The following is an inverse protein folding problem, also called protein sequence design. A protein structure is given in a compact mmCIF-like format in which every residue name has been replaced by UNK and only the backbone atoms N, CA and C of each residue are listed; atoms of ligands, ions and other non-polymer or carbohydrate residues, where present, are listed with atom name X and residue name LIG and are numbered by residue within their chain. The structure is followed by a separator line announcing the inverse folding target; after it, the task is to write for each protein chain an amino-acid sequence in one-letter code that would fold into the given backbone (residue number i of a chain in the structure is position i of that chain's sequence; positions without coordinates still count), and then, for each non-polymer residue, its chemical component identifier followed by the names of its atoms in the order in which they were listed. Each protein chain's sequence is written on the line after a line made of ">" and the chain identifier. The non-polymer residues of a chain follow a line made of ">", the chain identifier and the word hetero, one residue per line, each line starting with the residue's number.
data_IF_309392997523
#
_entry.id   IF_309392997523
#
_cell.length_a   1.000
_cell.length_b   1.000
_cell.length_c   1.000
_cell.angle_alpha   90.00
_cell.angle_beta   90.00
_cell.angle_gamma   90.00
#
_symmetry.space_group_name_H-M   'P 1'
#
loop_
_entity.id
_entity.type
_entity.pdbx_description
1 polymer ?
#
# COMPACT_ATOMS: atom_id res chain seq x y z
N UNK A 1 4.43 -14.03 0.71
CA UNK A 1 4.84 -12.35 1.29
C UNK A 1 3.70 -12.02 2.80
N UNK A 2 2.50 -12.56 2.54
CA UNK A 2 2.12 -11.92 3.62
C UNK A 2 1.91 -12.82 5.27
N UNK A 3 1.84 -14.25 5.02
CA UNK A 3 2.24 -15.10 6.32
C UNK A 3 4.03 -14.73 6.87
N UNK A 4 5.00 -13.96 5.74
CA UNK A 4 6.33 -13.23 6.32
C UNK A 4 6.29 -11.97 6.86
N UNK A 5 5.26 -11.32 6.42
CA UNK A 5 5.57 -9.44 6.47
C UNK A 5 3.99 -9.10 7.39
N UNK A 6 3.24 -10.16 8.18
CA UNK A 6 2.13 -9.47 8.74
C UNK A 6 1.65 -8.60 9.24
N UNK A 7 2.75 -8.24 10.05
CA UNK A 7 3.13 -6.65 10.60
C UNK A 7 3.59 -5.59 10.17
N UNK A 8 3.53 -5.84 8.71
CA UNK A 8 4.63 -4.84 8.07
C UNK A 8 3.58 -4.42 6.98
N UNK A 9 2.75 -5.07 6.83
CA UNK A 9 1.34 -4.61 5.83
C UNK A 9 0.38 -4.58 6.21
N UNK A 10 -0.66 -3.63 5.72
CA UNK A 10 -1.83 -3.41 5.91
C UNK A 10 -2.74 -3.53 4.59
N UNK A 11 -3.84 -4.34 4.48
CA UNK A 11 -4.52 -3.98 3.45
C UNK A 11 -5.39 -3.11 2.55
N UNK A 12 -5.29 -2.64 1.64
CA UNK A 12 -6.44 -1.37 1.09
C UNK A 12 -7.22 -1.15 0.37
N UNK A 13 -7.69 -0.12 0.13
CA UNK A 13 -9.07 0.15 -0.73
C UNK A 13 -9.93 -1.09 -1.09
N UNK A 14 -9.93 -1.50 -2.05
CA UNK A 14 -11.20 -2.44 -2.52
C UNK A 14 -10.82 -3.47 -1.66
N UNK A 15 -9.89 -4.07 -1.48
CA UNK A 15 -8.97 -5.21 -1.13
C UNK A 15 -9.42 -5.46 0.25
N UNK A 16 -9.36 -4.20 1.38
CA UNK A 16 -9.92 -4.52 2.36
C UNK A 16 -11.21 -4.80 2.60
N UNK A 17 -11.79 -3.61 1.60
CA UNK A 17 -13.17 -3.37 1.83
C UNK A 17 -14.11 -5.19 1.51
N UNK A 18 -13.34 -5.93 0.63
CA UNK A 18 -13.62 -7.56 0.47
C UNK A 18 -13.38 -8.09 1.56
N UNK A 19 -12.23 -8.05 2.19
CA UNK A 19 -11.97 -8.95 3.42
C UNK A 19 -12.72 -8.73 4.21
N UNK A 20 -13.43 -7.30 4.66
CA UNK A 20 -13.95 -6.84 5.76
C UNK A 20 -15.46 -7.00 5.61
N UNK A 21 -16.04 -6.96 4.63
CA UNK A 21 -17.50 -6.16 4.28
C UNK A 21 -17.94 -8.24 3.70
N UNK A 22 -17.27 -8.94 3.15
CA UNK A 22 -17.76 -9.90 2.37
C UNK A 22 -17.33 -10.86 2.67
N UNK A 23 -16.30 -11.08 3.30
CA UNK A 23 -15.31 -12.44 4.17
C UNK A 23 -14.98 -13.23 2.65
N UNK A 24 -14.38 -12.18 1.38
CA UNK A 24 -13.88 -12.74 0.45
C UNK A 24 -12.33 -13.41 0.60
N UNK A 25 -12.02 -14.00 0.82
CA UNK A 25 -10.47 -14.64 0.96
C UNK A 25 -10.08 -14.51 -0.53
N UNK A 26 -10.46 -15.06 -1.12
CA UNK A 26 -10.65 -15.56 -3.11
C UNK A 26 -10.38 -14.20 -3.68
N UNK A 27 -9.18 -13.05 -4.08
CA UNK A 27 -9.48 -11.37 -4.57
C UNK A 27 -9.01 -12.06 -5.50
N UNK A 28 -9.43 -11.85 -6.68
CA UNK A 28 -9.59 -12.42 -8.42
C UNK A 28 -8.96 -10.90 -8.95
N UNK A 29 -8.94 -9.68 -8.53
CA UNK A 29 -8.47 -8.73 -8.49
C UNK A 29 -7.26 -8.61 -7.88
N UNK A 30 -6.86 -7.02 -9.01
CA UNK A 30 -5.04 -6.67 -8.17
C UNK A 30 -5.47 -6.45 -6.48
N UNK A 31 -4.63 -7.17 -5.61
CA UNK A 31 -4.54 -6.84 -4.11
C UNK A 31 -3.51 -5.76 -3.99
N UNK A 32 -4.33 -4.71 -3.01
CA UNK A 32 -3.73 -3.61 -2.43
C UNK A 32 -3.29 -3.93 -1.06
N UNK A 33 -2.14 -3.13 -1.16
CA UNK A 33 -1.52 -3.38 0.68
C UNK A 33 -1.07 -1.86 0.42
N UNK A 34 -0.75 -1.69 2.25
CA UNK A 34 -0.25 -0.29 2.47
C UNK A 34 1.47 -1.42 3.29
N UNK A 35 2.49 -0.38 3.05
CA UNK A 35 3.73 -0.76 3.88
C UNK A 35 4.14 0.32 4.77
N UNK A 36 4.82 0.10 5.76
CA UNK A 36 5.54 1.57 6.54
C UNK A 36 6.72 2.06 5.93
N UNK A 37 7.02 3.01 5.36
CA UNK A 37 8.67 2.94 4.32
C UNK A 37 9.64 2.45 4.92
N UNK A 38 10.07 2.41 6.62
CA UNK A 38 10.92 1.49 6.79
C UNK A 38 10.76 0.32 6.86
N UNK A 39 10.05 -0.57 6.48
CA UNK A 39 9.91 -1.60 6.33
C UNK A 39 9.47 -1.98 5.48
N UNK A 40 9.43 -1.31 4.46
CA UNK A 40 9.58 -1.58 2.53
C UNK A 40 10.70 -2.75 2.04
N UNK A 41 11.92 -2.38 2.86
CA UNK A 41 13.06 -3.39 2.89
C UNK A 41 12.74 -4.85 2.53
N UNK A 42 11.93 -4.85 3.98
CA UNK A 42 11.58 -6.45 4.45
C UNK A 42 11.03 -6.99 3.70
N UNK A 43 9.57 -6.35 3.53
CA UNK A 43 8.35 -6.83 2.80
C UNK A 43 8.97 -6.95 1.09
N UNK A 44 10.19 -6.36 0.59
CA UNK A 44 10.37 -6.85 -1.11
C UNK A 44 11.55 -7.89 -0.80
N UNK A 45 12.39 -8.65 0.34
CA UNK A 45 12.50 -9.52 0.71
C UNK A 45 11.63 -10.91 0.50
N UNK A 46 10.54 -10.64 0.50
CA UNK A 46 9.71 -11.68 0.64
C UNK A 46 8.73 -11.72 -0.62
N UNK A 47 9.03 -11.27 -1.25
CA UNK A 47 8.48 -10.91 -3.03
C UNK A 47 9.37 -11.73 -3.95
N UNK A 48 8.70 -12.91 -4.35
CA UNK A 48 9.79 -14.05 -5.24
C UNK A 48 10.42 -13.41 -6.23
N UNK A 49 11.92 -13.62 -6.82
CA UNK A 49 12.51 -12.75 -7.78
C UNK A 49 11.29 -13.39 -9.41
N UNK A 50 10.80 -14.11 -9.26
CA UNK A 50 10.27 -14.37 -10.53
C UNK A 50 9.13 -13.40 -11.03
N UNK A 51 8.92 -12.22 -10.43
CA UNK A 51 8.41 -11.59 -10.16
C UNK A 51 8.74 -9.81 -10.38
N UNK A 52 7.83 -9.15 -11.28
CA UNK A 52 8.33 -7.77 -11.88
C UNK A 52 8.88 -6.83 -10.93
N UNK A 53 8.95 -6.12 -10.42
CA UNK A 53 8.56 -5.04 -9.24
C UNK A 53 9.23 -2.93 -10.05
N UNK A 54 7.59 -2.91 -10.30
CA UNK A 54 7.87 -1.28 -10.73
C UNK A 54 7.66 -0.12 -9.45
N UNK A 55 8.65 0.33 -9.36
CA UNK A 55 8.98 1.47 -8.66
C UNK A 55 8.12 2.76 -8.95
N UNK A 56 7.57 3.68 -8.49
CA UNK A 56 6.88 4.70 -8.78
C UNK A 56 6.93 5.64 -7.56
N UNK A 57 7.61 7.08 -8.58
CA UNK A 57 7.66 7.69 -7.25
C UNK A 57 6.75 8.86 -7.34
N UNK A 58 6.76 10.24 -6.45
CA UNK A 58 5.49 10.67 -6.59
C UNK A 58 5.28 11.88 -7.82
N UNK A 59 6.31 11.89 -9.11
CA UNK A 59 6.08 12.57 -10.28
C UNK A 59 5.44 12.10 -11.21
N UNK A 60 5.16 10.80 -10.74
CA UNK A 60 4.70 9.48 -11.87
C UNK A 60 5.63 8.55 -12.70
N UNK A 61 6.89 9.11 -12.21
CA UNK A 61 7.93 8.46 -13.03
C UNK A 61 8.34 6.88 -12.63
N UNK A 62 8.81 5.90 -13.71
CA UNK A 62 8.30 4.50 -13.11
C UNK A 62 10.20 3.63 -13.21
N UNK A 63 10.64 2.92 -12.31
CA UNK A 63 11.51 2.69 -12.48
C UNK A 63 11.80 1.36 -12.30
N UNK A 64 12.54 0.47 -12.69
CA UNK A 64 12.83 -1.48 -12.16
C UNK A 64 13.65 -1.83 -11.32
N UNK A 65 14.55 -0.69 -11.19
CA UNK A 65 15.09 -0.67 -9.85
C UNK A 65 15.20 0.00 -8.78
N UNK A 66 14.93 -0.33 -7.76
CA UNK A 66 14.76 0.45 -6.42
C UNK A 66 15.84 1.88 -6.10
N UNK A 67 17.27 1.32 -6.29
CA UNK A 67 18.45 2.29 -6.59
C UNK A 67 18.43 3.51 -7.74
N UNK A 68 17.62 3.87 -8.70
CA UNK A 68 17.74 4.55 -9.50
C UNK A 68 16.01 5.37 -9.12
N UNK A 69 15.92 5.05 -8.02
CA UNK A 69 14.26 5.97 -7.48
C UNK A 69 14.88 6.89 -6.05
N UNK A 70 14.51 7.75 -6.42
CA UNK A 70 14.70 8.83 -4.66
C UNK A 70 14.00 7.75 -3.58
N UNK A 71 14.47 7.05 -2.21
CA UNK A 71 13.85 5.85 -1.43
C UNK A 71 12.83 6.92 -0.69
N UNK A 72 13.30 8.37 -0.75
CA UNK A 72 12.31 9.30 -0.20
C UNK A 72 10.91 9.70 -0.66
N UNK A 73 10.53 9.56 -2.41
CA UNK A 73 10.24 10.49 -3.14
C UNK A 73 9.19 8.92 -3.58
N UNK A 74 9.51 7.99 -3.41
CA UNK A 74 8.75 6.30 -3.88
C UNK A 74 7.32 6.63 -2.72
N UNK A 75 6.14 6.52 -3.87
CA UNK A 75 4.79 6.70 -3.77
C UNK A 75 4.12 5.10 -3.39
N UNK A 76 4.55 4.28 -4.51
CA UNK A 76 3.88 2.97 -4.34
C UNK A 76 4.70 2.13 -5.50
N UNK A 77 4.41 0.76 -5.20
CA UNK A 77 5.06 -0.13 -6.29
C UNK A 77 4.32 -1.15 -7.15
N UNK A 78 4.27 -1.41 -7.74
CA UNK A 78 3.53 -2.49 -8.73
C UNK A 78 4.11 -3.58 -8.68
N UNK A 79 3.74 -4.61 -8.50
CA UNK A 79 4.15 -6.22 -8.54
C UNK A 79 3.39 -6.70 -9.77
N UNK A 80 4.28 -7.67 -10.63
CA UNK A 80 3.45 -8.23 -11.65
C UNK A 80 4.07 -9.63 -11.97
N UNK A 81 3.20 -9.99 -12.47
CA UNK A 81 3.64 -11.96 -12.84
C UNK A 81 3.05 -11.98 -14.47
N UNK A 82 4.00 -12.74 -15.03
CA UNK A 82 3.93 -13.06 -16.64
C UNK A 82 2.81 -11.41 -17.36
N UNK A 83 3.62 -10.20 -17.17
CA UNK A 83 3.32 -8.96 -17.59
C UNK A 83 1.54 -9.00 -16.76
N UNK A 84 1.07 -9.39 -16.14
CA UNK A 84 -0.23 -9.19 -15.08
C UNK A 84 0.09 -8.61 -14.09
N UNK A 85 -0.46 -7.00 -13.65
CA UNK A 85 -0.63 -6.69 -12.40
C UNK A 85 -1.31 -7.27 -11.57
N UNK A 86 -0.79 -7.82 -10.20
CA UNK A 86 -1.65 -8.87 -9.30
C UNK A 86 -2.02 -8.01 -7.85
N UNK A 87 -0.37 -6.89 -7.58
CA UNK A 87 -0.17 -6.11 -6.41
C UNK A 87 -0.07 -4.58 -6.44
N UNK A 88 -0.77 -3.77 -5.89
CA UNK A 88 -0.02 -2.71 -5.78
C UNK A 88 0.00 -2.51 -4.05
N UNK A 89 1.86 -2.11 -3.92
CA UNK A 89 1.68 -1.30 -2.26
C UNK A 89 2.16 -0.04 -2.17
N UNK A 90 1.65 0.35 -1.60
CA UNK A 90 1.15 1.70 -1.00
C UNK A 90 2.29 2.01 -0.27
N UNK A 91 3.49 3.21 -0.29
CA UNK A 91 3.79 3.14 0.97
C UNK A 91 3.85 4.43 1.75
N UNK A 92 3.56 4.64 3.25
CA UNK A 92 3.47 5.08 4.28
C UNK A 92 4.26 5.82 5.17
N UNK A 93 4.53 7.02 5.05
CA UNK A 93 5.38 7.42 6.43
C UNK A 93 4.43 7.00 7.56
N UNK A 94 5.49 7.31 8.83
CA UNK A 94 5.09 6.94 10.39
C UNK A 94 5.71 7.93 11.18
N UNK A 95 4.84 8.91 11.66
CA UNK A 95 5.56 10.13 12.87
C UNK A 95 5.02 9.83 14.04
N UNK A 96 5.43 9.99 15.37
CA UNK A 96 4.80 9.40 16.66
C UNK A 96 4.00 8.21 16.26
N UNK A 97 4.14 7.16 15.60
CA UNK A 97 3.48 6.04 15.48
C UNK A 97 1.99 6.02 15.52
N UNK A 98 1.99 6.98 14.70
CA UNK A 98 0.61 7.23 13.62
C UNK A 98 1.13 7.40 12.07
N UNK A 99 0.48 6.77 11.16
CA UNK A 99 0.64 6.95 9.95
C UNK A 99 -0.25 8.26 9.51
N UNK A 100 0.99 8.33 8.31
CA UNK A 100 0.69 9.61 7.85
C UNK A 100 0.66 9.55 6.49
N UNK A 101 -0.58 10.26 6.04
CA UNK A 101 -0.89 10.20 4.60
C UNK A 101 -0.34 11.19 3.71
N UNK A 102 0.16 11.14 2.49
CA UNK A 102 0.91 12.18 2.40
C UNK A 102 -0.38 12.65 1.48
N UNK A 103 -0.48 14.28 1.33
CA UNK A 103 -1.73 14.48 0.38
C UNK A 103 -1.16 15.15 -0.80
N UNK A 104 0.29 15.87 -0.60
CA UNK A 104 1.07 16.57 -1.37
C UNK A 104 2.66 15.99 -0.68
N UNK A 105 3.53 16.49 -1.29
CA UNK A 105 5.03 16.80 -0.87
C UNK A 105 5.15 17.21 0.79
N UNK A 106 4.39 18.37 1.32
CA UNK A 106 4.19 18.84 2.22
C UNK A 106 3.47 19.03 2.95
N UNK A 107 2.02 18.17 2.40
CA UNK A 107 1.20 18.05 3.27
C UNK A 107 0.81 16.74 4.01
N UNK A 108 1.44 15.89 5.02
CA UNK A 108 1.40 15.26 5.92
C UNK A 108 0.35 14.96 7.24
N UNK A 109 -0.43 14.20 6.58
CA UNK A 109 -1.84 14.12 7.58
C UNK A 109 -1.78 13.28 8.42
N UNK A 110 -2.10 12.82 9.60
CA UNK A 110 -2.67 11.64 10.22
C UNK A 110 -3.81 10.66 9.95
N UNK A 111 -3.58 9.81 10.09
CA UNK A 111 -4.39 8.59 9.52
C UNK A 111 -6.25 8.92 10.09
N UNK A 112 -6.12 9.59 11.58
CA UNK A 112 -7.15 9.80 12.65
C UNK A 112 -7.66 10.56 11.61
N UNK A 113 -7.25 11.64 11.07
CA UNK A 113 -7.94 12.91 9.95
C UNK A 113 -8.39 12.47 8.78
N UNK A 114 -8.71 11.00 8.34
CA UNK A 114 -9.39 10.68 7.47
C UNK A 114 -11.01 9.97 8.05
N UNK A 115 -11.19 10.61 7.05
CA UNK A 115 -13.23 10.22 7.44
C UNK A 115 -13.70 9.80 5.98
N UNK A 116 -14.50 8.74 6.44
CA UNK A 116 -15.20 7.56 4.76
C UNK A 116 -16.81 7.86 5.88
N UNK A 117 -17.48 7.98 5.41
CA UNK A 117 -18.79 7.81 5.49
C UNK A 117 -19.77 6.95 4.16
N UNK A 118 -20.13 6.08 4.94
CA UNK A 118 -20.66 4.80 4.26
C UNK A 118 -22.24 5.09 4.01
N UNK A 119 -22.62 5.81 2.97
CA UNK A 119 -24.27 6.06 2.95
C UNK A 119 -24.65 4.76 2.71
N UNK A 120 -24.84 3.79 2.11
CA UNK A 120 -25.65 2.57 2.21
C UNK A 120 -25.78 1.75 3.27
N UNK A 121 -24.41 1.70 4.30
CA UNK A 121 -24.62 1.16 5.27
C UNK A 121 -24.97 2.06 6.81
N UNK A 122 -24.63 3.07 6.40
CA UNK A 122 -24.85 4.02 7.69
C UNK A 122 -24.22 4.53 8.48
N UNK A 123 -22.77 3.67 7.89
CA UNK A 123 -21.89 4.02 9.17
C UNK A 123 -20.62 4.74 8.93
N UNK A 124 -19.35 5.54 9.45
CA UNK A 124 -19.00 6.58 10.14
C UNK A 124 -17.79 5.64 10.22
N UNK A 125 -16.45 5.79 9.48
CA UNK A 125 -15.55 5.10 9.26
C UNK A 125 -14.51 6.30 9.59
N UNK A 126 -14.05 6.56 10.58
CA UNK A 126 -12.44 7.29 11.39
C UNK A 126 -11.84 6.08 10.96
N UNK A 127 -11.02 6.64 10.38
CA UNK A 127 -9.48 5.38 10.07
C UNK A 127 -9.31 5.70 11.79
N UNK A 128 -8.98 4.38 12.70
CA UNK A 128 -8.65 4.78 13.97
C UNK A 128 -6.97 5.01 13.83
#
# INVERSE_FOLDING_TARGET
>A
LIENTNDEIKFFGETAKLLFLKNEFIINDTVVICVKRKNLTTVLKNIPDNYRIRYIDSEGNVSEKLRDTKFSQLTHLEVEIHGQRIMTIYIYDVHNKEWMFRFNHNIRLPEKHIYFHSLPWGVDYIKP
#
